data_IF_465130193312
#
_entry.id   IF_465130193312
#
_cell.length_a   1.000
_cell.length_b   1.000
_cell.length_c   1.000
_cell.angle_alpha   90.00
_cell.angle_beta   90.00
_cell.angle_gamma   90.00
#
_symmetry.space_group_name_H-M   'P 1'
#
loop_
_entity.id
_entity.type
_entity.pdbx_description
1 polymer ?
#
# COMPACT_ATOMS: atom_id res chain seq x y z
N UNK A 1 61.85 -20.88 -16.49
CA UNK A 1 60.51 -21.60 -16.33
C UNK A 1 59.98 -20.53 -15.51
N UNK A 2 58.50 -20.20 -16.37
CA UNK A 2 57.42 -19.10 -16.40
C UNK A 2 56.46 -19.69 -15.44
N UNK A 3 56.40 -19.00 -14.43
CA UNK A 3 55.64 -18.60 -12.89
C UNK A 3 54.56 -18.59 -13.61
N UNK A 4 53.13 -19.42 -13.50
CA UNK A 4 51.98 -18.53 -13.73
C UNK A 4 50.82 -18.77 -11.98
N UNK A 5 50.69 -17.53 -11.59
CA UNK A 5 49.83 -17.40 -10.54
C UNK A 5 48.37 -17.31 -10.97
N UNK A 6 47.90 -17.93 -10.60
CA UNK A 6 46.10 -18.09 -10.75
C UNK A 6 45.77 -17.27 -9.55
N UNK A 7 45.16 -16.52 -9.49
CA UNK A 7 44.64 -15.46 -8.48
C UNK A 7 42.68 -15.79 -8.80
N UNK A 8 42.83 -17.06 -7.72
CA UNK A 8 41.29 -17.25 -7.76
C UNK A 8 40.32 -15.80 -7.35
N UNK A 9 39.45 -15.58 -7.87
CA UNK A 9 38.33 -14.73 -7.26
C UNK A 9 37.39 -15.48 -6.76
N UNK A 10 37.51 -15.12 -4.94
CA UNK A 10 36.66 -15.41 -4.28
C UNK A 10 35.53 -14.77 -3.99
N UNK A 11 34.40 -15.45 -4.52
CA UNK A 11 33.26 -14.89 -4.46
C UNK A 11 32.78 -14.49 -3.25
N UNK A 12 32.89 -12.83 -3.02
CA UNK A 12 31.85 -12.35 -1.95
C UNK A 12 30.92 -12.03 -1.71
N UNK A 13 30.36 -13.48 -1.15
CA UNK A 13 29.07 -13.57 -0.80
C UNK A 13 28.29 -12.35 0.24
N UNK A 14 28.32 -11.21 -0.25
CA UNK A 14 27.26 -10.50 0.87
C UNK A 14 26.15 -10.71 1.46
N UNK A 15 26.69 -11.13 2.72
CA UNK A 15 25.19 -11.50 3.71
C UNK A 15 25.33 -10.18 3.83
N UNK A 16 23.85 -9.95 3.52
CA UNK A 16 23.33 -8.94 3.81
C UNK A 16 22.59 -8.81 5.22
N UNK A 17 23.54 -8.10 5.92
CA UNK A 17 23.24 -7.92 7.67
C UNK A 17 21.65 -7.66 8.09
N UNK A 18 21.15 -8.70 8.61
CA UNK A 18 19.64 -9.30 8.93
C UNK A 18 20.00 -7.92 10.45
N UNK A 19 19.80 -6.32 9.97
CA UNK A 19 19.02 -5.70 11.16
C UNK A 19 17.39 -6.15 11.57
N UNK A 20 17.61 -6.32 12.52
CA UNK A 20 16.37 -6.45 13.13
C UNK A 20 15.40 -5.51 12.80
N UNK A 21 14.09 -5.78 11.74
CA UNK A 21 13.07 -4.59 11.25
C UNK A 21 13.09 -4.49 12.35
N UNK A 22 12.28 -2.89 12.98
CA UNK A 22 11.96 -2.67 14.32
C UNK A 22 10.13 -2.69 13.43
N UNK A 23 9.65 -3.86 13.94
CA UNK A 23 8.97 -4.23 13.27
C UNK A 23 6.92 -3.50 13.28
N UNK A 24 7.29 -2.43 14.43
CA UNK A 24 6.09 -1.91 14.61
C UNK A 24 5.86 0.17 15.40
N UNK A 25 5.34 0.51 14.04
CA UNK A 25 5.21 1.87 14.69
C UNK A 25 4.32 2.60 14.08
N UNK A 26 3.99 3.90 14.40
CA UNK A 26 2.97 4.76 13.75
C UNK A 26 3.55 6.08 12.99
N UNK A 27 2.94 6.33 11.88
CA UNK A 27 3.46 7.41 11.12
C UNK A 27 1.96 8.77 11.08
N UNK A 28 2.11 9.63 11.85
CA UNK A 28 0.40 10.60 12.17
C UNK A 28 -0.43 9.28 11.97
N UNK A 29 -1.34 9.28 11.70
CA UNK A 29 -2.18 7.99 11.69
C UNK A 29 -2.28 6.78 10.90
N UNK A 30 -1.14 6.78 10.37
CA UNK A 30 -0.91 5.32 9.90
C UNK A 30 -0.14 4.66 10.69
N UNK A 31 -0.54 3.00 10.84
CA UNK A 31 0.05 1.76 11.49
C UNK A 31 0.99 1.22 10.50
N UNK A 32 2.40 1.55 10.64
CA UNK A 32 3.33 0.82 10.05
C UNK A 32 3.89 -0.60 10.88
N UNK A 33 3.82 -1.59 9.59
CA UNK A 33 4.21 -2.83 10.42
C UNK A 33 4.71 -3.34 9.89
N UNK A 34 6.60 -3.68 10.18
CA UNK A 34 7.09 -4.91 9.16
C UNK A 34 7.29 -6.28 9.36
N UNK A 35 6.89 -7.13 9.04
CA UNK A 35 7.23 -8.76 9.39
C UNK A 35 8.54 -9.59 9.46
N UNK A 36 8.32 -10.28 9.77
CA UNK A 36 9.57 -11.32 9.35
C UNK A 36 9.58 -12.28 8.41
N UNK A 37 8.46 -12.03 7.57
CA UNK A 37 8.66 -12.66 6.20
C UNK A 37 9.03 -11.65 5.31
N UNK A 38 9.63 -10.41 5.74
CA UNK A 38 10.17 -9.48 4.63
C UNK A 38 8.86 -8.51 4.55
N UNK A 39 8.27 -8.74 5.10
CA UNK A 39 7.07 -7.91 3.90
C UNK A 39 6.84 -6.56 5.31
N UNK A 40 6.46 -5.42 4.71
CA UNK A 40 5.89 -4.04 5.50
C UNK A 40 4.48 -3.79 4.83
N UNK A 41 3.88 -3.31 5.75
CA UNK A 41 2.25 -2.83 5.63
C UNK A 41 2.44 -1.33 6.08
N UNK A 42 1.23 -1.21 5.49
CA UNK A 42 1.31 0.51 5.70
C UNK A 42 -1.03 0.68 5.88
N UNK A 43 -1.02 1.26 7.18
CA UNK A 43 -2.34 0.83 6.57
C UNK A 43 -2.75 2.20 7.42
N UNK A 44 -4.21 2.99 6.99
CA UNK A 44 -4.50 4.48 7.24
C UNK A 44 -6.47 3.73 7.56
N UNK A 45 -6.87 4.08 8.34
CA UNK A 45 -8.60 3.92 9.07
C UNK A 45 -9.14 5.44 8.79
N UNK A 46 -10.42 5.28 8.10
CA UNK A 46 -10.99 6.35 8.76
C UNK A 46 -12.02 6.03 9.97
N UNK A 47 -12.04 6.70 10.72
CA UNK A 47 -12.26 6.73 11.94
C UNK A 47 -13.83 7.32 12.34
N UNK A 48 -14.52 7.55 11.52
CA UNK A 48 -16.25 7.87 11.32
C UNK A 48 -16.27 8.29 10.03
N UNK A 49 -17.40 7.59 9.44
CA UNK A 49 -18.08 8.09 8.70
C UNK A 49 -19.28 6.49 8.60
N UNK A 50 -20.23 6.93 7.41
CA UNK A 50 -21.46 6.01 7.11
C UNK A 50 -20.92 4.37 6.65
N UNK A 51 -19.77 4.36 5.55
CA UNK A 51 -19.24 3.52 4.83
C UNK A 51 -17.54 4.17 5.37
N UNK A 52 -17.27 3.51 6.28
CA UNK A 52 -15.80 3.83 6.62
C UNK A 52 -14.96 3.18 5.61
N UNK A 53 -13.84 4.02 4.79
CA UNK A 53 -12.86 3.52 4.37
C UNK A 53 -11.29 3.18 5.34
N UNK A 54 -10.84 2.31 4.54
CA UNK A 54 -8.64 1.52 4.69
C UNK A 54 -8.34 1.24 3.71
N UNK A 55 -7.17 2.28 3.61
CA UNK A 55 -5.95 2.43 2.81
C UNK A 55 -5.09 1.09 3.04
N UNK A 56 -4.69 -0.15 2.52
CA UNK A 56 -3.25 -0.59 2.66
C UNK A 56 -2.73 -0.12 1.80
N UNK A 57 -1.09 -0.25 1.99
CA UNK A 57 0.10 -0.37 1.40
C UNK A 57 0.88 -1.56 1.62
N UNK A 58 1.33 -2.50 0.72
CA UNK A 58 2.21 -3.55 1.03
C UNK A 58 3.33 -3.42 -0.03
N UNK A 59 4.52 -3.73 0.95
CA UNK A 59 5.76 -3.54 0.11
C UNK A 59 6.90 -5.24 0.64
N UNK A 60 7.06 -5.82 -0.21
CA UNK A 60 7.76 -6.96 0.60
C UNK A 60 9.44 -6.25 -0.31
N UNK A 61 10.22 -6.73 0.81
CA UNK A 61 11.38 -7.19 1.32
C UNK A 61 12.59 -7.15 -0.39
N UNK A 62 13.55 -6.31 -0.40
CA UNK A 62 13.74 -6.34 -1.85
C UNK A 62 14.22 -5.11 -2.51
N UNK A 63 15.49 -4.80 -3.23
CA UNK A 63 16.21 -3.59 -3.86
C UNK A 63 14.61 -3.25 -5.39
N UNK A 64 14.31 -2.16 -5.17
CA UNK A 64 12.98 -2.25 -6.32
C UNK A 64 11.83 -2.56 -6.23
N UNK A 65 11.84 -3.40 -4.90
CA UNK A 65 10.08 -3.88 -4.91
C UNK A 65 9.10 -3.05 -4.28
N UNK A 66 8.16 -3.13 -5.18
CA UNK A 66 6.81 -2.00 -5.43
C UNK A 66 5.95 -2.04 -4.02
N UNK A 67 5.33 -1.38 -3.87
CA UNK A 67 4.62 -0.87 -3.51
C UNK A 67 2.81 -1.25 -4.13
N UNK A 68 2.20 -1.80 -3.84
CA UNK A 68 0.95 -2.21 -3.84
C UNK A 68 -0.11 -1.50 -2.80
N UNK A 69 -0.61 -0.53 -3.54
CA UNK A 69 -1.82 -0.25 -2.67
C UNK A 69 -3.35 -0.73 -2.97
N UNK A 70 -3.95 -0.75 -2.00
CA UNK A 70 -5.54 -1.22 -2.07
C UNK A 70 -6.53 -0.19 -1.15
N UNK A 71 -7.63 -0.35 -1.04
CA UNK A 71 -8.71 0.02 -0.41
C UNK A 71 -9.40 -0.77 0.08
N UNK A 72 -10.43 -0.75 1.19
CA UNK A 72 -11.65 -0.73 1.28
C UNK A 72 -12.68 -0.37 1.94
N UNK A 73 -14.02 -0.22 1.59
CA UNK A 73 -15.31 0.46 1.71
C UNK A 73 -15.70 -0.69 3.12
N UNK A 74 -15.71 -0.14 3.95
CA UNK A 74 -16.21 -1.44 4.88
C UNK A 74 -17.99 -0.68 5.13
N UNK A 75 -18.73 -1.83 4.16
CA UNK A 75 -20.39 -1.65 4.16
C UNK A 75 -20.83 -2.55 5.44
N UNK A 76 -21.61 -1.72 6.08
CA UNK A 76 -22.41 -2.25 7.14
C UNK A 76 -24.09 -3.08 7.02
N UNK A 77 -23.81 -4.30 6.57
CA UNK A 77 -25.52 -5.01 5.98
C UNK A 77 -25.70 -4.70 4.51
N UNK A 78 -26.08 -5.90 3.81
CA UNK A 78 -26.26 -6.04 2.85
C UNK A 78 -27.48 -4.95 2.05
N UNK A 79 -28.69 -4.77 3.27
CA UNK A 79 -29.59 -4.03 2.96
C UNK A 79 -29.62 -2.26 2.51
N UNK A 80 -28.49 -1.94 3.27
CA UNK A 80 -28.67 -0.22 3.68
C UNK A 80 -27.25 -0.07 2.39
N UNK A 81 -26.56 -0.70 2.27
CA UNK A 81 -25.56 -0.45 1.01
C UNK A 81 -25.41 0.40 -0.16
N UNK A 82 -24.39 2.18 0.32
CA UNK A 82 -24.66 2.94 -0.58
C UNK A 82 -23.68 2.65 -1.59
N UNK A 83 -22.67 1.23 -1.48
CA UNK A 83 -21.59 1.48 -2.51
C UNK A 83 -21.75 0.11 -3.38
N UNK A 84 -21.81 -0.14 -4.07
CA UNK A 84 -22.66 -2.20 -5.11
C UNK A 84 -20.86 -2.06 -5.74
N UNK A 85 -21.39 -3.64 -6.02
CA UNK A 85 -20.23 -3.86 -6.61
C UNK A 85 -20.56 -3.75 -8.41
N UNK A 86 -19.36 -3.02 -8.68
CA UNK A 86 -19.58 -2.98 -10.53
C UNK A 86 -19.12 -1.40 -10.32
N UNK A 87 -19.83 -0.53 -9.13
CA UNK A 87 -19.64 0.97 -9.46
C UNK A 87 -18.27 1.05 -9.15
N UNK A 88 -18.14 1.98 -9.50
CA UNK A 88 -16.98 2.96 -9.73
C UNK A 88 -17.12 4.28 -8.68
N UNK A 89 -15.48 3.96 -8.22
CA UNK A 89 -14.90 4.77 -6.88
C UNK A 89 -13.90 5.86 -7.44
N UNK A 90 -14.39 6.96 -7.21
CA UNK A 90 -13.10 7.96 -7.41
C UNK A 90 -12.53 8.42 -6.55
N UNK A 91 -11.03 8.42 -6.35
CA UNK A 91 -9.69 8.36 -5.60
C UNK A 91 -9.57 9.79 -5.83
N UNK A 92 -9.42 10.79 -4.78
CA UNK A 92 -9.15 12.27 -4.36
C UNK A 92 -7.84 12.05 -3.74
N UNK A 93 -7.03 13.79 -3.96
CA UNK A 93 -5.69 13.73 -3.52
C UNK A 93 -5.61 15.26 -3.05
N UNK A 94 -6.03 15.69 -1.27
CA UNK A 94 -5.94 17.50 -1.55
C UNK A 94 -6.94 18.03 -2.62
N UNK A 95 -8.10 17.66 -3.34
CA UNK A 95 -8.89 17.79 -3.79
C UNK A 95 -8.56 17.82 -5.34
N UNK A 96 -7.49 16.83 -6.04
CA UNK A 96 -7.28 16.61 -7.11
C UNK A 96 -7.49 15.15 -7.42
N UNK A 97 -8.19 14.66 -8.29
CA UNK A 97 -8.64 13.28 -8.82
C UNK A 97 -7.70 12.85 -9.06
N UNK A 98 -6.76 11.68 -8.61
CA UNK A 98 -6.47 10.86 -9.31
C UNK A 98 -6.98 9.44 -10.12
N UNK A 99 -8.67 9.51 -10.54
CA UNK A 99 -8.93 8.90 -11.18
C UNK A 99 -9.92 7.73 -10.98
N UNK A 100 -10.67 6.60 -11.21
CA UNK A 100 -11.97 5.65 -10.92
C UNK A 100 -11.11 4.14 -10.55
N UNK A 101 -10.99 3.62 -9.81
CA UNK A 101 -11.20 2.03 -9.49
C UNK A 101 -12.36 1.98 -9.18
N UNK A 102 -12.54 0.46 -10.22
CA UNK A 102 -13.96 -0.17 -10.17
C UNK A 102 -14.07 -1.10 -8.76
N UNK A 103 -15.20 -0.75 -8.17
CA UNK A 103 -15.54 -1.74 -6.97
C UNK A 103 -16.04 -2.91 -7.28
N UNK A 104 -14.56 -4.31 -7.24
CA UNK A 104 -15.46 -5.24 -7.46
C UNK A 104 -15.14 -6.27 -6.45
N UNK A 105 -15.69 -6.31 -5.14
CA UNK A 105 -15.98 -7.36 -4.00
C UNK A 105 -16.19 -6.63 -2.84
N UNK A 106 -17.08 -6.93 -2.12
CA UNK A 106 -17.26 -6.37 -0.66
C UNK A 106 -16.18 -7.75 -0.07
N UNK A 107 -15.91 -8.73 -0.28
CA UNK A 107 -15.20 -9.38 0.97
C UNK A 107 -13.12 -9.49 0.39
N UNK A 108 -12.75 -8.73 -0.42
CA UNK A 108 -11.72 -8.48 -1.19
C UNK A 108 -11.04 -7.25 -0.97
N UNK A 109 -10.04 -6.56 -0.75
CA UNK A 109 -10.05 -4.99 -1.06
C UNK A 109 -9.15 -4.72 -2.76
N UNK A 110 -10.28 -3.53 -3.23
CA UNK A 110 -10.23 -3.20 -4.47
C UNK A 110 -8.43 -2.77 -4.76
N UNK A 111 -8.21 -2.48 -5.72
CA UNK A 111 -6.42 -2.64 -6.09
C UNK A 111 -6.20 -1.53 -6.69
N UNK A 112 -5.31 -0.45 -6.30
CA UNK A 112 -5.04 0.82 -6.84
C UNK A 112 -4.22 0.57 -7.78
N UNK A 113 -4.18 1.25 -8.88
CA UNK A 113 -3.16 1.76 -9.88
C UNK A 113 -1.75 2.06 -9.60
N UNK A 114 -0.32 1.94 -10.20
CA UNK A 114 0.45 1.72 -9.75
C UNK A 114 0.71 3.66 -9.49
N UNK A 115 0.14 4.07 -10.36
CA UNK A 115 0.24 5.92 -10.55
C UNK A 115 -0.62 6.26 -9.44
N UNK A 116 -1.45 5.84 -8.61
CA UNK A 116 -2.13 5.90 -7.71
C UNK A 116 -1.84 5.47 -6.42
N UNK A 117 -1.12 4.37 -6.27
CA UNK A 117 -0.34 4.13 -5.52
C UNK A 117 0.74 5.24 -4.61
N UNK A 118 1.26 5.30 -5.97
CA UNK A 118 2.36 6.20 -5.99
C UNK A 118 1.97 7.48 -5.50
N UNK A 119 1.17 8.30 -6.45
CA UNK A 119 0.79 9.37 -5.96
C UNK A 119 -0.29 9.81 -4.40
N UNK A 120 -0.34 8.70 -3.74
CA UNK A 120 -1.03 8.51 -2.49
C UNK A 120 0.38 8.51 -1.24
N UNK A 121 1.32 7.75 -1.66
CA UNK A 121 2.71 8.03 -0.86
C UNK A 121 3.69 8.92 -0.53
N UNK A 122 3.27 9.66 -2.35
CA UNK A 122 4.00 10.86 -2.12
C UNK A 122 3.35 11.98 -1.52
N UNK A 123 1.89 12.04 -1.66
CA UNK A 123 0.90 13.01 -0.90
C UNK A 123 1.15 13.05 0.57
N UNK A 124 1.12 11.66 1.48
CA UNK A 124 0.90 11.30 2.76
C UNK A 124 2.13 11.86 3.33
N UNK A 125 3.18 12.40 2.75
CA UNK A 125 4.82 13.30 3.54
C UNK A 125 4.39 14.36 4.08
N UNK A 126 3.23 14.87 3.79
CA UNK A 126 2.65 15.59 4.55
C UNK A 126 1.36 15.22 5.20
N UNK A 127 0.73 16.40 5.61
CA UNK A 127 -0.49 16.32 6.11
C UNK A 127 -1.67 16.09 4.91
N UNK A 128 -2.38 15.63 4.32
CA UNK A 128 -2.86 15.40 2.96
C UNK A 128 -4.45 14.81 3.78
N UNK A 129 -5.41 15.13 2.91
CA UNK A 129 -7.27 14.86 2.92
C UNK A 129 -6.75 13.59 1.82
N UNK A 130 -7.42 12.19 1.86
CA UNK A 130 -7.95 11.16 0.95
C UNK A 130 -9.76 11.27 0.95
N UNK A 131 -10.03 11.10 -0.24
CA UNK A 131 -11.73 11.32 -0.47
C UNK A 131 -11.87 9.86 -1.55
N UNK A 132 -11.90 8.99 -1.12
CA UNK A 132 -13.39 8.14 -1.92
C UNK A 132 -14.42 8.88 -2.09
N UNK A 133 -14.91 9.11 -3.62
CA UNK A 133 -16.18 9.20 -3.68
C UNK A 133 -17.06 8.50 -5.00
N UNK A 134 -18.23 8.18 -4.84
CA UNK A 134 -18.83 7.12 -5.59
C UNK A 134 -20.46 8.11 -6.37
N UNK A 135 -20.87 7.73 -7.25
CA UNK A 135 -21.49 8.76 -7.71
C UNK A 135 -22.67 7.86 -6.93
N UNK A 136 -23.88 8.50 -6.20
CA UNK A 136 -25.31 7.71 -6.21
C UNK A 136 -25.89 8.31 -7.59
N UNK A 137 -26.40 6.45 -8.03
CA UNK A 137 -27.29 6.64 -8.92
C UNK A 137 -28.58 6.83 -8.58
#
# INVERSE_FOLDING_TARGET
MKKVILLSLLPFTAMAASTSIKGIGNYQDWDLVCDNTGTCRMAGYQEKGDDPVSILFTRAAGENAAVEGRFTILQFGEADRDVQVGQDIEIWLNGKSLGKVKHISDDAPDKLTEEQTKALLSGLKKESEIRLTYGKT
#
